data_IF_223594246404
#
_entry.id   IF_223594246404
#
_cell.length_a   1.000
_cell.length_b   1.000
_cell.length_c   1.000
_cell.angle_alpha   90.00
_cell.angle_beta   90.00
_cell.angle_gamma   90.00
#
_symmetry.space_group_name_H-M   'P 1'
#
loop_
_entity.id
_entity.type
_entity.pdbx_description
1 polymer ?
#
# COMPACT_ATOMS: atom_id res chain seq x y z
N UNK A 1 11.65 5.06 -5.88
CA UNK A 1 9.69 4.54 -6.06
C UNK A 1 9.76 4.68 -4.63
N UNK A 2 10.48 4.50 -3.50
CA UNK A 2 9.77 4.68 -1.69
C UNK A 2 9.51 6.29 -1.60
N UNK A 3 10.23 7.05 -1.80
CA UNK A 3 9.86 8.50 -2.21
C UNK A 3 8.01 8.61 -2.69
N UNK A 4 8.14 8.04 -3.98
CA UNK A 4 6.32 8.29 -4.71
C UNK A 4 5.56 7.62 -3.83
N UNK A 5 5.91 6.17 -3.50
CA UNK A 5 5.11 5.17 -2.59
C UNK A 5 5.02 6.51 -1.28
N UNK A 6 5.81 6.97 -0.66
CA UNK A 6 5.49 7.83 0.60
C UNK A 6 4.66 8.95 0.65
N UNK A 7 4.72 9.82 -0.65
CA UNK A 7 4.55 11.06 -0.90
C UNK A 7 2.72 10.26 -1.36
N UNK A 8 2.81 9.54 -2.37
CA UNK A 8 1.41 9.27 -2.42
C UNK A 8 -0.07 8.49 -1.26
N UNK A 9 0.71 7.82 -0.38
CA UNK A 9 0.03 7.75 0.56
C UNK A 9 -0.20 9.12 1.79
N UNK A 10 0.73 9.89 1.82
CA UNK A 10 0.37 11.30 2.60
C UNK A 10 -0.37 12.17 2.12
N UNK A 11 -0.88 12.03 0.76
CA UNK A 11 -2.29 12.18 0.52
C UNK A 11 -3.18 11.62 0.51
N UNK A 12 -3.30 10.42 0.57
CA UNK A 12 -4.41 9.44 0.97
C UNK A 12 -4.35 8.71 2.64
N UNK A 13 -4.79 9.45 3.37
CA UNK A 13 -4.59 8.98 4.67
C UNK A 13 -5.40 8.08 5.40
N UNK A 14 -6.42 7.65 4.67
CA UNK A 14 -7.27 5.92 4.83
C UNK A 14 -6.31 4.71 4.21
N UNK A 15 -5.22 5.42 3.31
CA UNK A 15 -4.58 4.21 2.68
C UNK A 15 -4.77 4.08 1.40
N UNK A 16 -4.01 2.82 0.75
CA UNK A 16 -4.52 2.17 -0.48
C UNK A 16 -4.29 1.19 -0.90
N UNK A 17 -4.83 0.26 -1.96
CA UNK A 17 -4.50 -1.24 -2.01
C UNK A 17 -3.44 -0.95 -2.60
N UNK A 18 -2.80 -2.44 -2.70
CA UNK A 18 -1.34 -2.18 -3.50
C UNK A 18 -1.48 -2.01 -4.84
N UNK A 19 -3.25 -2.44 -5.51
CA UNK A 19 -3.55 -2.31 -6.86
C UNK A 19 -3.47 -1.27 -7.23
N UNK A 20 -4.31 0.02 -6.36
CA UNK A 20 -4.41 1.29 -6.44
C UNK A 20 -2.92 1.85 -6.62
N UNK A 21 -1.65 1.64 -5.71
CA UNK A 21 -0.49 2.26 -5.69
C UNK A 21 0.11 1.96 -6.91
N UNK A 22 -0.04 0.55 -7.43
CA UNK A 22 0.31 0.25 -8.73
C UNK A 22 -0.30 0.89 -10.06
N UNK A 23 -1.44 1.55 -9.75
CA UNK A 23 -2.27 2.45 -10.80
C UNK A 23 -1.74 3.46 -10.76
N UNK A 24 -1.70 4.20 -9.75
CA UNK A 24 -1.04 5.75 -9.50
C UNK A 24 -0.09 5.69 -10.04
N UNK A 25 0.98 5.25 -9.82
CA UNK A 25 2.37 5.19 -10.11
C UNK A 25 2.96 4.09 -11.50
N UNK A 26 1.89 3.75 -11.96
CA UNK A 26 2.13 3.07 -13.49
C UNK A 26 3.00 1.92 -13.32
N UNK A 27 3.25 1.56 -12.37
CA UNK A 27 4.27 0.24 -12.27
C UNK A 27 3.24 -1.21 -12.13
N UNK A 28 3.98 -2.38 -12.04
CA UNK A 28 3.79 -3.43 -11.95
C UNK A 28 3.13 -3.91 -10.79
N UNK A 29 2.15 -4.46 -10.35
CA UNK A 29 2.21 -4.43 -8.98
C UNK A 29 3.17 -5.45 -8.16
N UNK A 30 3.27 -7.22 -8.88
CA UNK A 30 4.76 -7.50 -8.58
C UNK A 30 5.94 -6.86 -8.19
N UNK A 31 6.63 -5.34 -8.69
CA UNK A 31 7.98 -4.59 -8.48
C UNK A 31 7.32 -3.79 -7.23
N UNK A 32 6.36 -3.45 -6.65
CA UNK A 32 5.46 -3.12 -5.77
C UNK A 32 5.75 -3.77 -4.45
N UNK A 33 5.35 -5.48 -4.49
CA UNK A 33 5.39 -6.11 -3.24
C UNK A 33 6.62 -6.14 -2.26
N UNK A 34 7.67 -6.30 -3.12
CA UNK A 34 9.15 -6.28 -2.36
C UNK A 34 9.27 -4.92 -1.56
N UNK A 35 9.23 -3.84 -2.44
CA UNK A 35 9.01 -2.57 -1.71
C UNK A 35 8.12 -2.31 -0.76
N UNK A 36 7.24 -2.54 -1.02
CA UNK A 36 5.94 -2.26 0.28
C UNK A 36 6.66 -3.20 1.45
N UNK A 37 7.10 -4.43 1.61
CA UNK A 37 7.52 -5.08 2.59
C UNK A 37 8.82 -4.57 2.91
N UNK A 38 9.66 -3.96 2.34
CA UNK A 38 10.70 -3.57 2.91
C UNK A 38 10.65 -1.99 3.53
N UNK A 39 9.63 -1.45 2.86
CA UNK A 39 8.78 -0.34 3.84
C UNK A 39 8.29 -0.47 5.04
N UNK A 40 8.16 -1.14 5.15
CA UNK A 40 7.17 -1.60 6.39
C UNK A 40 7.97 -2.09 7.64
N UNK A 41 9.35 -2.91 7.19
CA UNK A 41 10.47 -3.34 8.25
C UNK A 41 10.82 -2.44 8.48
N UNK A 42 11.06 -1.02 7.78
CA UNK A 42 12.03 0.13 8.02
C UNK A 42 10.80 1.33 9.18
N UNK A 43 9.67 0.69 9.05
CA UNK A 43 8.40 1.49 9.89
C UNK A 43 8.03 3.00 9.21
N UNK A 44 7.82 2.73 8.43
CA UNK A 44 7.66 4.22 7.10
C UNK A 44 5.74 3.93 7.08
N UNK A 45 5.69 2.21 6.34
CA UNK A 45 4.41 2.27 6.67
C UNK A 45 3.46 0.82 7.28
N UNK A 46 2.58 0.73 6.87
CA UNK A 46 2.09 -0.20 7.60
C UNK A 46 0.78 -0.96 6.69
N UNK A 47 0.54 -2.32 7.26
CA UNK A 47 -0.43 -2.55 6.04
C UNK A 47 -1.49 -3.68 7.12
N UNK A 48 -2.86 -3.17 6.70
CA UNK A 48 -4.17 -2.93 7.44
C UNK A 48 -4.70 -4.10 6.91
N UNK A 49 -5.04 -5.40 7.37
CA UNK A 49 -6.24 -6.57 6.65
C UNK A 49 -7.37 -5.62 6.36
N UNK A 50 -7.99 -6.00 5.37
CA UNK A 50 -9.87 -5.75 5.32
C UNK A 50 -10.22 -6.58 4.86
N UNK A 51 -11.07 -7.29 5.59
CA UNK A 51 -12.16 -8.78 5.12
C UNK A 51 -13.28 -8.50 4.81
N UNK A 52 -13.93 -8.18 3.31
CA UNK A 52 -15.11 -8.18 3.38
C UNK A 52 -16.07 -9.37 2.76
N UNK A 53 -16.36 -9.62 3.85
CA UNK A 53 -17.37 -11.18 3.98
C UNK A 53 -18.52 -10.73 3.46
N UNK A 54 -19.12 -10.16 2.52
CA UNK A 54 -20.10 -9.51 2.07
C UNK A 54 -19.65 -10.47 0.22
N UNK A 55 -18.57 -9.95 0.19
CA UNK A 55 -17.53 -10.42 -1.45
C UNK A 55 -16.83 -11.74 -1.49
N UNK A 56 -16.79 -11.89 -0.39
CA UNK A 56 -15.40 -12.89 -0.09
C UNK A 56 -14.01 -12.40 -0.24
N UNK A 57 -13.69 -10.86 -0.40
CA UNK A 57 -12.43 -10.51 -0.82
C UNK A 57 -11.68 -10.20 0.34
N UNK A 58 -10.61 -9.95 0.41
CA UNK A 58 -9.43 -10.15 0.93
C UNK A 58 -8.59 -8.85 0.45
N UNK A 59 -7.94 -8.01 1.05
CA UNK A 59 -6.87 -7.38 0.67
C UNK A 59 -6.47 -6.23 2.06
N UNK A 60 -5.43 -5.78 1.66
CA UNK A 60 -4.55 -4.93 2.76
C UNK A 60 -4.22 -3.85 2.19
N UNK A 61 -4.77 -2.90 3.29
CA UNK A 61 -5.02 -1.57 2.97
C UNK A 61 -3.32 -0.81 3.64
N UNK A 62 -2.55 -0.06 2.68
CA UNK A 62 -0.96 0.50 3.04
C UNK A 62 -1.42 1.59 3.43
N UNK A 63 -0.93 2.37 4.64
CA UNK A 63 -0.87 3.33 4.96
C UNK A 63 0.26 4.00 5.53
N UNK A 64 0.88 5.32 5.78
CA UNK A 64 1.76 5.87 5.76
C UNK A 64 1.65 5.79 7.98
N UNK A 65 3.08 5.66 8.19
CA UNK A 65 2.87 5.20 9.65
C UNK A 65 3.76 6.70 10.72
N UNK A 66 3.36 7.15 11.52
CA UNK A 66 3.33 8.67 11.84
C UNK A 66 2.43 9.75 11.50
#
# INVERSE_FOLDING_TARGET
>A
MKEQIRELLAHHPNGLRLREIAIYLRVHHFSLINILDEMKKEGIIDGRSNDDHANGEYYIIWYLVG
#
